data_IF_235908732999
#
_entry.id   IF_235908732999
#
_cell.length_a   1.000
_cell.length_b   1.000
_cell.length_c   1.000
_cell.angle_alpha   90.00
_cell.angle_beta   90.00
_cell.angle_gamma   90.00
#
_symmetry.space_group_name_H-M   'P 1'
#
loop_
_entity.id
_entity.type
_entity.pdbx_description
1 polymer ?
#
# COMPACT_ATOMS: atom_id res chain seq x y z
N UNK A 1 17.40 2.52 4.34
CA UNK A 1 17.86 2.32 2.67
C UNK A 1 17.99 0.35 2.61
N UNK A 2 18.65 -0.22 1.59
CA UNK A 2 18.43 -1.66 1.35
C UNK A 2 19.80 -2.27 2.09
N UNK A 3 20.56 -1.70 2.31
CA UNK A 3 22.12 -2.03 2.89
C UNK A 3 21.56 -1.94 4.68
N UNK A 4 20.72 -1.77 4.58
CA UNK A 4 20.44 -1.73 6.45
C UNK A 4 20.04 -3.15 6.46
N UNK A 5 18.88 -3.38 5.67
CA UNK A 5 18.39 -4.64 6.43
C UNK A 5 19.66 -5.97 5.63
N UNK A 6 20.82 -5.57 6.16
CA UNK A 6 21.70 -6.94 5.56
C UNK A 6 22.88 -6.93 7.17
N UNK A 7 23.10 -8.46 7.34
CA UNK A 7 24.14 -8.35 8.53
C UNK A 7 25.37 -7.87 8.33
N UNK A 8 25.57 -7.36 9.57
CA UNK A 8 26.89 -5.84 9.66
C UNK A 8 28.23 -6.92 8.94
N UNK A 9 29.26 -6.79 8.33
CA UNK A 9 30.07 -7.10 7.83
C UNK A 9 30.40 -7.78 6.98
N UNK A 10 29.40 -8.07 5.83
CA UNK A 10 29.26 -8.96 5.25
C UNK A 10 29.49 -8.26 3.83
N UNK A 11 30.11 -8.98 2.62
CA UNK A 11 30.71 -8.16 1.35
C UNK A 11 29.15 -7.96 0.71
N UNK A 12 28.69 -8.92 1.00
CA UNK A 12 26.97 -8.37 0.77
C UNK A 12 26.18 -6.92 1.32
N UNK A 13 26.99 -6.41 2.38
CA UNK A 13 26.32 -4.68 2.89
C UNK A 13 27.57 -4.15 2.05
N UNK A 14 28.58 -4.08 2.02
CA UNK A 14 29.50 -3.66 0.91
C UNK A 14 28.81 -3.02 -0.26
N UNK A 15 28.34 -4.27 -1.16
CA UNK A 15 27.83 -3.97 -2.78
C UNK A 15 26.38 -3.14 -2.53
N UNK A 16 25.58 -3.47 -1.99
CA UNK A 16 24.44 -3.00 -1.30
C UNK A 16 24.48 -1.71 -1.07
N UNK A 17 25.39 -0.95 0.00
CA UNK A 17 25.72 0.06 0.30
C UNK A 17 26.26 0.87 -0.60
N UNK A 18 26.72 0.53 -1.61
CA UNK A 18 27.38 0.77 -3.05
C UNK A 18 26.44 1.60 -4.00
N UNK A 19 25.39 0.29 -3.96
CA UNK A 19 24.16 0.48 -4.96
C UNK A 19 23.27 1.82 -4.51
N UNK A 20 22.90 1.89 -3.27
CA UNK A 20 22.07 3.01 -2.22
C UNK A 20 23.04 4.18 -1.90
N UNK A 21 23.77 4.47 -2.64
CA UNK A 21 24.74 5.55 -2.68
C UNK A 21 24.99 6.17 -3.78
N UNK A 22 25.43 5.05 -4.74
CA UNK A 22 24.98 5.84 -6.19
C UNK A 22 23.75 6.12 -6.80
N UNK A 23 22.44 5.60 -6.01
CA UNK A 23 21.27 5.63 -6.87
C UNK A 23 20.69 7.11 -5.79
N UNK A 24 21.01 6.91 -4.48
CA UNK A 24 21.33 8.43 -3.96
C UNK A 24 21.91 9.46 -4.20
N UNK A 25 22.94 9.87 -4.82
CA UNK A 25 23.51 10.64 -5.52
C UNK A 25 23.05 11.18 -7.30
N UNK A 26 22.48 9.81 -8.05
CA UNK A 26 22.51 9.97 -9.23
C UNK A 26 21.29 10.02 -9.33
N UNK A 27 20.16 9.77 -8.34
CA UNK A 27 18.52 9.78 -8.65
C UNK A 27 18.34 8.26 -9.92
N UNK A 28 19.26 7.61 -10.59
CA UNK A 28 19.32 6.74 -11.33
C UNK A 28 19.91 5.21 -10.89
N UNK A 29 19.43 4.39 -11.20
CA UNK A 29 19.19 2.72 -11.11
C UNK A 29 20.94 2.73 -11.61
N UNK A 30 22.14 2.20 -10.72
CA UNK A 30 23.42 2.04 -11.18
C UNK A 30 23.47 0.57 -12.09
N UNK A 31 24.50 0.75 -12.93
CA UNK A 31 24.40 -0.06 -13.92
C UNK A 31 25.11 -1.66 -13.41
N UNK A 32 24.86 -3.28 -13.49
CA UNK A 32 25.57 -3.67 -13.00
C UNK A 32 27.43 -4.05 -13.10
N UNK A 33 27.61 -3.92 -14.04
CA UNK A 33 29.37 -3.30 -14.28
C UNK A 33 29.95 -2.54 -13.62
N UNK A 34 29.07 -1.32 -13.54
CA UNK A 34 29.66 -0.15 -12.30
C UNK A 34 29.95 -0.27 -11.35
N UNK A 35 29.34 -1.31 -10.52
CA UNK A 35 28.96 -1.62 -9.43
C UNK A 35 29.83 -2.58 -9.02
N UNK A 36 30.05 -3.29 -10.37
CA UNK A 36 31.43 -4.55 -10.38
C UNK A 36 32.56 -4.47 -10.24
N UNK A 37 32.74 -3.08 -10.91
CA UNK A 37 34.06 -2.10 -11.46
C UNK A 37 34.38 -1.66 -10.08
N UNK A 38 33.56 -1.23 -9.40
CA UNK A 38 34.08 -0.28 -8.34
C UNK A 38 33.95 -1.49 -6.75
N UNK A 39 33.55 -3.16 -7.05
CA UNK A 39 33.83 -3.42 -6.11
C UNK A 39 35.48 -4.45 -6.42
N UNK A 40 35.22 -4.61 -7.57
CA UNK A 40 36.57 -5.10 -7.83
C UNK A 40 37.69 -3.79 -7.30
N UNK A 41 37.83 -2.75 -7.62
CA UNK A 41 38.90 -1.63 -7.11
C UNK A 41 38.63 -1.72 -5.87
N UNK A 42 37.76 -2.41 -4.75
CA UNK A 42 37.66 -2.22 -3.46
C UNK A 42 38.41 -3.57 -3.34
N UNK A 43 39.08 -4.47 -3.94
CA UNK A 43 39.39 -5.69 -3.34
C UNK A 43 38.15 -6.79 -3.91
N UNK A 44 37.21 -6.67 -3.71
CA UNK A 44 35.94 -7.51 -4.15
C UNK A 44 36.20 -8.70 -5.61
N UNK A 45 35.81 -9.59 -5.90
CA UNK A 45 35.35 -10.26 -6.16
C UNK A 45 34.26 -10.26 -7.62
N UNK A 46 34.84 -9.81 -8.72
CA UNK A 46 33.74 -9.17 -9.88
C UNK A 46 32.34 -10.61 -9.68
N UNK A 47 32.35 -11.60 -9.47
CA UNK A 47 31.20 -12.26 -9.82
C UNK A 47 30.32 -12.36 -8.40
N UNK A 48 30.83 -12.15 -7.28
CA UNK A 48 30.07 -11.51 -6.10
C UNK A 48 29.73 -10.49 -6.49
N UNK A 49 29.89 -9.13 -6.85
CA UNK A 49 29.61 -7.72 -7.20
C UNK A 49 28.36 -7.79 -8.51
N UNK A 50 28.32 -8.46 -9.28
CA UNK A 50 26.52 -9.11 -10.22
C UNK A 50 26.23 -9.47 -9.28
N UNK A 51 26.11 -10.76 -8.71
CA UNK A 51 25.37 -11.31 -7.80
C UNK A 51 24.84 -10.73 -7.23
N UNK A 52 25.39 -9.81 -6.18
CA UNK A 52 24.48 -9.07 -5.31
C UNK A 52 23.79 -7.77 -5.64
N UNK A 53 24.64 -7.29 -6.89
CA UNK A 53 23.66 -6.38 -7.77
C UNK A 53 22.80 -6.85 -8.00
N UNK A 54 22.33 -7.68 -8.88
CA UNK A 54 21.07 -8.53 -9.09
C UNK A 54 20.01 -8.63 -8.01
N UNK A 55 20.58 -9.08 -6.85
CA UNK A 55 19.63 -9.40 -5.52
C UNK A 55 19.39 -8.17 -4.76
N UNK A 56 20.33 -6.73 -4.77
CA UNK A 56 19.70 -5.55 -4.74
C UNK A 56 18.91 -4.93 -5.56
N UNK A 57 18.92 -5.16 -7.00
CA UNK A 57 17.51 -4.68 -7.85
C UNK A 57 16.60 -5.51 -7.73
N UNK A 58 16.74 -6.48 -7.50
CA UNK A 58 15.28 -7.37 -7.05
C UNK A 58 14.54 -6.78 -5.99
N UNK A 59 15.14 -6.58 -4.55
CA UNK A 59 14.95 -5.70 -3.21
C UNK A 59 14.54 -4.42 -3.66
N UNK A 60 14.76 -3.72 -4.43
CA UNK A 60 14.37 -2.51 -4.81
C UNK A 60 13.51 -2.58 -5.43
N UNK A 61 13.11 -3.15 -6.80
CA UNK A 61 11.70 -3.72 -6.92
C UNK A 61 10.45 -3.91 -6.52
N UNK A 62 11.03 -4.77 -5.43
CA UNK A 62 9.77 -5.34 -4.72
C UNK A 62 9.97 -4.33 -3.82
N UNK A 63 10.33 -3.34 -3.04
CA UNK A 63 10.14 -2.46 -2.12
C UNK A 63 9.43 -1.58 -2.58
N UNK A 64 9.67 -1.26 -3.98
CA UNK A 64 8.71 -0.43 -5.10
C UNK A 64 7.48 -1.08 -5.08
N UNK A 65 7.36 -1.89 -5.25
CA UNK A 65 5.87 -2.68 -5.94
C UNK A 65 5.19 -2.85 -3.88
N UNK A 66 5.79 -2.80 -3.49
CA UNK A 66 4.96 -2.55 -1.84
C UNK A 66 4.73 -1.59 -1.41
N UNK A 67 5.61 -0.32 -1.57
CA UNK A 67 5.43 0.52 -1.91
C UNK A 67 4.26 1.32 -2.27
N UNK A 68 4.11 0.78 -3.89
CA UNK A 68 3.71 1.31 -4.96
C UNK A 68 1.68 0.78 -4.39
N UNK A 69 1.88 -0.94 -3.79
CA UNK A 69 0.87 -0.78 -3.08
C UNK A 69 0.00 -0.38 -2.11
N UNK A 70 1.04 -0.37 -0.90
CA UNK A 70 0.83 0.51 0.42
C UNK A 70 -0.16 1.55 0.27
N UNK A 71 0.73 2.82 -0.97
CA UNK A 71 0.33 4.30 -1.17
C UNK A 71 -1.23 3.86 -1.77
N UNK A 72 -1.38 2.68 -2.15
CA UNK A 72 -2.30 2.76 -3.10
C UNK A 72 -3.62 2.34 -2.33
N UNK A 73 -3.26 1.50 -1.22
CA UNK A 73 -3.97 0.58 0.03
C UNK A 73 -4.01 1.74 0.92
N UNK A 74 -3.69 3.07 1.40
CA UNK A 74 -3.35 4.41 2.11
C UNK A 74 -4.46 5.59 1.73
N UNK A 75 -4.44 5.09 0.34
CA UNK A 75 -5.31 6.01 -0.67
C UNK A 75 -6.63 5.72 -0.45
N UNK A 76 -6.91 4.49 -0.20
CA UNK A 76 -8.60 3.73 -0.42
C UNK A 76 -9.11 3.88 1.14
N UNK A 77 -8.23 4.10 2.13
CA UNK A 77 -8.72 3.81 3.73
C UNK A 77 -9.40 5.29 4.03
N UNK A 78 -11.15 4.82 4.95
CA UNK A 78 -11.70 5.77 5.05
C UNK A 78 -10.54 6.77 6.09
N UNK A 79 -11.00 8.33 6.03
CA UNK A 79 -10.18 9.07 6.54
C UNK A 79 -11.08 9.40 8.21
N UNK A 80 -10.64 10.35 8.69
CA UNK A 80 -11.56 11.10 9.72
C UNK A 80 -11.27 12.50 9.90
N UNK A 81 -11.73 13.21 9.91
CA UNK A 81 -11.83 15.18 10.18
C UNK A 81 -12.97 15.26 11.38
N UNK A 82 -12.27 16.25 12.07
CA UNK A 82 -13.17 16.95 13.31
C UNK A 82 -14.23 17.55 12.60
N UNK A 83 -14.53 17.84 13.97
CA UNK A 83 -16.00 18.47 13.44
C UNK A 83 -15.58 20.23 13.51
N UNK A 84 -16.02 20.58 12.53
CA UNK A 84 -16.14 22.17 11.54
C UNK A 84 -17.41 22.56 11.23
N UNK A 85 -17.87 23.94 11.94
CA UNK A 85 -19.02 24.49 11.06
C UNK A 85 -19.13 24.80 9.96
N UNK A 86 -19.90 24.25 9.28
CA UNK A 86 -20.01 24.23 7.49
C UNK A 86 -21.78 25.24 7.24
N UNK A 87 -21.60 25.85 6.60
CA UNK A 87 -23.34 26.18 6.08
C UNK A 87 -24.13 25.78 5.07
N UNK A 88 -25.40 25.00 5.27
CA UNK A 88 -25.95 24.86 4.63
C UNK A 88 -26.63 25.75 3.61
N UNK A 89 -26.67 26.25 2.24
CA UNK A 89 -26.80 27.40 1.53
C UNK A 89 -28.69 27.04 1.40
N UNK A 90 -29.42 27.94 1.62
CA UNK A 90 -30.77 28.55 1.21
C UNK A 90 -31.79 27.19 0.35
N UNK A 91 -31.10 26.28 -0.80
CA UNK A 91 -31.42 25.30 -1.45
C UNK A 91 -31.36 24.26 -1.05
N UNK A 92 -30.92 23.90 0.08
CA UNK A 92 -30.47 22.60 1.04
C UNK A 92 -29.12 22.18 0.61
N UNK A 93 -28.30 23.08 0.00
CA UNK A 93 -26.86 22.47 -0.66
C UNK A 93 -25.97 22.90 0.75
N UNK A 94 -25.21 21.20 0.85
CA UNK A 94 -24.15 21.09 1.84
C UNK A 94 -22.88 21.02 0.49
N UNK A 95 -21.80 22.20 0.38
CA UNK A 95 -20.77 21.99 -0.54
C UNK A 95 -19.93 21.07 0.56
N UNK A 96 -18.94 19.93 0.03
CA UNK A 96 -17.93 19.32 0.86
C UNK A 96 -16.76 19.79 0.19
N UNK A 97 -16.06 20.29 1.46
CA UNK A 97 -14.44 20.29 0.45
C UNK A 97 -14.00 19.58 0.75
N UNK A 98 -12.37 19.40 -0.22
CA UNK A 98 -11.50 18.56 -1.00
C UNK A 98 -11.53 17.27 0.01
N UNK A 99 -10.79 17.93 1.56
CA UNK A 99 -10.68 17.06 2.59
C UNK A 99 -11.73 16.03 2.52
N UNK A 100 -13.01 16.35 3.21
CA UNK A 100 -13.88 15.98 3.80
C UNK A 100 -14.09 14.67 2.53
N UNK A 101 -14.22 15.40 1.31
CA UNK A 101 -14.50 14.04 0.11
C UNK A 101 -13.39 13.35 0.14
N UNK A 102 -12.18 13.58 0.45
CA UNK A 102 -11.19 12.48 0.41
C UNK A 102 -11.27 11.28 1.57
N UNK A 103 -11.72 12.37 2.76
CA UNK A 103 -11.43 11.07 4.11
C UNK A 103 -12.86 10.08 4.08
N UNK A 104 -13.93 10.87 3.36
CA UNK A 104 -14.74 9.88 2.81
C UNK A 104 -15.21 9.24 1.68
N UNK A 105 -13.67 8.88 0.63
CA UNK A 105 -13.54 8.22 -0.30
C UNK A 105 -14.44 8.75 -1.45
N UNK A 106 -14.66 9.85 -1.89
CA UNK A 106 -15.58 10.01 -2.62
C UNK A 106 -14.84 10.41 -4.03
N UNK A 107 -15.23 9.84 -5.20
CA UNK A 107 -14.87 10.20 -6.50
C UNK A 107 -16.00 11.46 -6.40
N UNK A 108 -15.13 12.27 -7.97
CA UNK A 108 -15.89 13.28 -8.44
C UNK A 108 -17.61 13.81 -8.42
N UNK A 109 -18.09 12.22 -8.80
CA UNK A 109 -19.75 12.24 -9.16
C UNK A 109 -20.19 11.34 -7.27
N UNK A 110 -19.34 11.21 -6.87
CA UNK A 110 -20.02 9.85 -5.66
C UNK A 110 -21.24 9.96 -5.10
N UNK A 111 -22.38 8.95 -5.37
CA UNK A 111 -23.41 8.94 -4.48
C UNK A 111 -22.80 8.56 -3.23
N UNK A 112 -23.94 9.30 -2.23
CA UNK A 112 -23.95 9.20 -1.13
C UNK A 112 -25.20 8.67 -0.23
N UNK A 113 -25.13 7.70 1.03
CA UNK A 113 -26.40 7.88 1.77
C UNK A 113 -26.50 8.23 2.99
N UNK A 114 -27.82 8.62 3.03
CA UNK A 114 -27.87 9.41 4.33
C UNK A 114 -28.83 9.00 5.22
N UNK A 115 -28.45 9.28 6.54
CA UNK A 115 -29.83 8.94 7.57
C UNK A 115 -29.24 9.80 8.72
N UNK A 116 -30.85 10.52 8.85
CA UNK A 116 -30.78 11.22 9.86
C UNK A 116 -31.40 10.43 11.08
N UNK A 117 -30.25 10.64 12.48
CA UNK A 117 -30.53 10.11 14.13
C UNK A 117 -30.46 11.03 14.85
N UNK A 118 -31.47 11.20 15.64
CA UNK A 118 -31.64 11.55 16.88
C UNK A 118 -31.24 13.91 16.44
N UNK A 119 -31.48 13.95 15.50
CA UNK A 119 -31.10 15.35 14.66
C UNK A 119 -29.69 15.25 14.23
N UNK A 120 -29.26 14.32 13.62
CA UNK A 120 -27.55 13.90 13.44
C UNK A 120 -27.79 13.49 11.72
N UNK A 121 -27.07 14.36 10.87
CA UNK A 121 -27.16 14.21 9.62
C UNK A 121 -26.40 13.17 9.37
N UNK A 122 -26.28 11.63 9.28
CA UNK A 122 -25.14 10.71 8.88
C UNK A 122 -25.17 10.30 7.56
N UNK A 123 -23.74 10.79 6.65
CA UNK A 123 -23.87 10.92 5.76
C UNK A 123 -22.15 9.75 5.47
N UNK A 124 -22.91 8.79 4.51
CA UNK A 124 -22.14 7.75 4.21
C UNK A 124 -21.70 7.58 2.88
N UNK A 125 -20.68 7.14 2.38
CA UNK A 125 -20.36 6.98 1.31
C UNK A 125 -19.60 5.22 0.83
N UNK A 126 -20.57 4.75 -0.23
CA UNK A 126 -20.26 3.40 0.23
C UNK A 126 -19.32 2.43 -0.18
N UNK A 127 -18.14 3.35 -0.45
CA UNK A 127 -16.80 2.76 -0.45
C UNK A 127 -16.80 2.82 0.94
N UNK A 128 -16.85 3.75 1.33
CA UNK A 128 -16.84 3.97 3.23
C UNK A 128 -17.22 2.48 4.03
N UNK A 129 -18.45 2.49 3.43
CA UNK A 129 -19.56 1.39 4.00
C UNK A 129 -19.22 0.10 3.99
N UNK A 130 -18.32 -0.25 2.45
CA UNK A 130 -18.42 -1.31 2.21
C UNK A 130 -16.46 -1.41 2.43
N UNK A 131 -16.06 -0.79 3.43
CA UNK A 131 -14.10 -0.89 3.89
C UNK A 131 -14.60 -1.04 5.31
N UNK A 132 -15.61 -0.36 6.25
CA UNK A 132 -16.21 -0.33 7.58
C UNK A 132 -16.79 -1.66 8.11
N UNK A 133 -17.61 -2.28 6.56
CA UNK A 133 -17.92 -3.66 7.15
C UNK A 133 -17.06 -4.62 6.92
N UNK A 134 -15.87 -4.64 5.64
CA UNK A 134 -14.75 -5.13 5.47
C UNK A 134 -14.16 -5.70 6.85
N UNK A 135 -13.43 -4.27 7.81
CA UNK A 135 -12.92 -4.03 8.99
C UNK A 135 -13.25 -4.76 9.84
N UNK A 136 -14.56 -4.63 10.01
CA UNK A 136 -15.85 -5.15 11.39
C UNK A 136 -15.26 -6.82 10.71
N UNK A 137 -15.98 -7.48 9.84
CA UNK A 137 -15.47 -8.76 9.29
C UNK A 137 -14.04 -9.09 9.60
N UNK A 138 -13.23 -8.88 9.35
CA UNK A 138 -11.55 -8.89 9.58
C UNK A 138 -11.25 -9.34 11.10
N UNK A 139 -12.58 -8.20 12.40
CA UNK A 139 -12.29 -9.06 13.55
C UNK A 139 -12.73 -9.38 14.20
N UNK A 140 -13.77 -10.23 13.28
CA UNK A 140 -14.33 -11.68 13.51
C UNK A 140 -14.09 -12.98 12.75
N UNK A 141 -12.76 -12.81 11.77
CA UNK A 141 -12.72 -13.74 11.22
C UNK A 141 -11.33 -14.16 12.13
N UNK A 142 -10.99 -15.14 11.96
CA UNK A 142 -10.06 -16.05 13.36
C UNK A 142 -8.99 -16.00 11.74
N UNK A 143 -7.18 -15.73 12.72
CA UNK A 143 -6.55 -15.88 11.43
C UNK A 143 -6.25 -17.49 11.43
N UNK A 144 -6.29 -17.44 9.90
CA UNK A 144 -5.76 -18.69 9.17
C UNK A 144 -6.94 -19.53 8.76
N UNK A 145 -8.19 -18.82 8.57
CA UNK A 145 -9.51 -19.30 8.10
C UNK A 145 -9.88 -18.08 7.00
N UNK A 146 -9.53 -18.55 6.09
CA UNK A 146 -10.29 -17.73 4.35
C UNK A 146 -11.59 -18.56 4.42
N UNK A 147 -12.84 -17.34 4.75
CA UNK A 147 -14.42 -17.72 4.72
C UNK A 147 -14.51 -17.91 3.02
N UNK A 148 -13.59 -17.40 2.21
CA UNK A 148 -13.43 -17.99 0.83
C UNK A 148 -13.34 -19.16 0.32
N UNK A 149 -13.00 -20.23 1.13
CA UNK A 149 -12.15 -21.27 0.82
C UNK A 149 -13.49 -22.08 1.30
N UNK A 150 -14.42 -21.89 2.54
CA UNK A 150 -15.90 -22.23 2.19
C UNK A 150 -16.48 -22.36 1.63
N UNK A 151 -16.81 -21.11 1.34
CA UNK A 151 -17.42 -21.00 -0.07
C UNK A 151 -17.61 -21.02 -1.21
N UNK A 152 -16.22 -21.37 -1.54
CA UNK A 152 -15.63 -22.09 -3.00
C UNK A 152 -15.80 -23.61 -2.51
N UNK A 153 -15.86 -24.10 -1.13
CA UNK A 153 -16.37 -25.37 -1.04
C UNK A 153 -17.83 -26.24 -1.18
N UNK A 154 -18.25 -25.16 -0.85
CA UNK A 154 -19.73 -25.02 -0.65
C UNK A 154 -20.08 -24.82 -2.03
N UNK A 155 -19.97 -23.71 -2.76
CA UNK A 155 -20.42 -23.99 -4.67
C UNK A 155 -20.36 -25.53 -5.43
N UNK A 156 -19.08 -25.45 -5.00
CA UNK A 156 -18.64 -26.88 -5.55
C UNK A 156 -19.37 -28.08 -5.69
N UNK A 157 -19.71 -28.27 -3.71
CA UNK A 157 -21.00 -29.75 -3.38
C UNK A 157 -22.29 -29.16 -3.88
N UNK A 158 -22.51 -27.82 -4.30
CA UNK A 158 -23.80 -28.12 -4.90
C UNK A 158 -23.82 -27.98 -6.10
N UNK A 159 -22.74 -27.74 -6.66
CA UNK A 159 -22.47 -28.23 -8.42
C UNK A 159 -22.00 -29.99 -8.49
N UNK A 160 -22.25 -30.28 -7.64
CA UNK A 160 -21.87 -32.00 -7.61
C UNK A 160 -23.16 -32.58 -7.25
N UNK A 161 -24.55 -31.94 -7.10
CA UNK A 161 -25.58 -32.84 -6.50
C UNK A 161 -26.45 -32.82 -7.50
N UNK A 162 -26.79 -34.41 -8.33
CA UNK A 162 -27.42 -34.59 -9.36
C UNK A 162 -28.80 -33.99 -9.64
#
# INVERSE_FOLDING_TARGET
MLHEQVRVGSEKKRIWKMCDELLAERGEIPSGREVADLYVASGGNEGTGFTQYSHWKRALAEQQAGAASRASAEMNEPGTVGFRAMNVAGDGTLQLPDDIRAAMLLDRDGRVTVRVEDGELRIISPLAAVKRLQARAEQLIKPGELVSDELIADRRREASRP
#
